data_IF_522243069621
#
_entry.id   IF_522243069621
#
_cell.length_a   1.000
_cell.length_b   1.000
_cell.length_c   1.000
_cell.angle_alpha   90.00
_cell.angle_beta   90.00
_cell.angle_gamma   90.00
#
_symmetry.space_group_name_H-M   'P 1'
#
loop_
_entity.id
_entity.type
_entity.pdbx_description
1 polymer ?
#
# COMPACT_ATOMS: atom_id res chain seq x y z
N UNK A 1 -5.02 -27.60 -7.01
CA UNK A 1 -6.23 -28.57 -7.84
C UNK A 1 -7.26 -27.46 -7.56
N UNK A 2 -7.97 -27.39 -8.45
CA UNK A 2 -9.15 -26.41 -8.72
C UNK A 2 -10.43 -26.00 -7.20
N UNK A 3 -10.35 -27.41 -6.76
CA UNK A 3 -11.42 -27.23 -5.88
C UNK A 3 -10.59 -26.60 -4.39
N UNK A 4 -9.14 -26.71 -4.27
CA UNK A 4 -8.51 -26.10 -3.02
C UNK A 4 -8.45 -24.86 -3.15
N UNK A 5 -8.45 -24.35 -4.41
CA UNK A 5 -8.80 -22.57 -4.88
C UNK A 5 -10.24 -22.34 -4.50
N UNK A 6 -11.28 -23.20 -5.15
CA UNK A 6 -12.24 -22.41 -4.73
C UNK A 6 -12.69 -22.21 -3.22
N UNK A 7 -11.93 -23.78 -2.11
CA UNK A 7 -12.28 -23.35 -1.31
C UNK A 7 -12.18 -22.32 -0.12
N UNK A 8 -10.78 -21.56 -0.46
CA UNK A 8 -10.32 -20.41 -0.12
C UNK A 8 -10.83 -19.26 -0.34
N UNK A 9 -10.99 -19.29 -1.79
CA UNK A 9 -12.03 -17.87 -1.99
C UNK A 9 -13.32 -18.13 -1.23
N UNK A 10 -14.31 -19.32 -1.21
CA UNK A 10 -15.77 -19.11 -0.43
C UNK A 10 -15.50 -18.66 1.15
N UNK A 11 -14.30 -19.24 1.60
CA UNK A 11 -14.09 -18.80 2.89
C UNK A 11 -13.53 -17.57 3.21
N UNK A 12 -12.58 -16.92 2.22
CA UNK A 12 -11.91 -16.08 2.34
C UNK A 12 -12.88 -14.85 1.76
N UNK A 13 -13.95 -14.95 1.02
CA UNK A 13 -15.41 -14.58 1.01
C UNK A 13 -16.41 -13.92 1.87
N UNK A 14 -16.41 -15.27 3.29
CA UNK A 14 -16.89 -15.89 3.86
C UNK A 14 -16.37 -14.69 5.29
N UNK A 15 -15.05 -14.90 5.64
CA UNK A 15 -14.24 -14.43 6.76
C UNK A 15 -14.15 -12.55 6.22
N UNK A 16 -14.38 -12.49 5.04
CA UNK A 16 -14.29 -10.84 4.64
C UNK A 16 -12.72 -10.65 4.39
N UNK A 17 -12.13 -11.66 4.08
CA UNK A 17 -10.73 -10.99 4.15
C UNK A 17 -9.74 -10.30 3.39
N UNK A 18 -11.47 -9.73 2.27
CA UNK A 18 -10.33 -8.42 1.40
C UNK A 18 -10.69 -7.34 2.24
N UNK A 19 -12.07 -7.54 3.19
CA UNK A 19 -12.86 -5.88 3.06
C UNK A 19 -11.67 -5.02 4.19
N UNK A 20 -11.98 -3.70 3.82
CA UNK A 20 -11.01 -2.65 4.26
C UNK A 20 -12.19 -1.83 5.36
N UNK A 21 -11.68 -2.00 6.78
CA UNK A 21 -12.92 -1.07 7.74
C UNK A 21 -12.59 0.11 7.53
N UNK A 22 -13.05 1.11 7.10
CA UNK A 22 -12.55 2.52 7.11
C UNK A 22 -12.53 3.54 8.25
N UNK A 23 -13.64 2.41 9.30
CA UNK A 23 -13.21 2.96 10.57
C UNK A 23 -12.36 2.93 11.38
N UNK A 24 -12.04 1.53 11.34
CA UNK A 24 -10.67 1.11 11.90
C UNK A 24 -9.50 1.92 11.54
N UNK A 25 -9.63 2.08 10.50
CA UNK A 25 -8.24 3.25 9.59
C UNK A 25 -8.45 4.98 10.03
N UNK A 26 -9.33 5.18 10.15
CA UNK A 26 -10.10 6.31 10.73
C UNK A 26 -9.19 6.72 11.60
N UNK A 27 -9.91 5.74 12.79
CA UNK A 27 -9.81 5.40 14.31
C UNK A 27 -7.97 5.42 14.64
N UNK A 28 -7.34 4.71 14.00
CA UNK A 28 -5.95 4.37 13.93
C UNK A 28 -5.12 5.71 13.42
N UNK A 29 -5.51 6.62 12.44
CA UNK A 29 -4.63 6.90 11.26
C UNK A 29 -5.40 8.49 11.60
N UNK A 30 -6.64 8.86 11.34
CA UNK A 30 -6.75 9.79 11.03
C UNK A 30 -7.72 10.77 12.23
N UNK A 31 -7.24 10.41 13.44
CA UNK A 31 -8.41 10.98 14.76
C UNK A 31 -9.88 10.63 14.14
N UNK A 32 -10.69 9.57 13.76
CA UNK A 32 -11.63 9.24 13.16
C UNK A 32 -12.42 9.85 12.19
N UNK A 33 -11.47 10.59 11.03
CA UNK A 33 -11.64 11.12 9.97
C UNK A 33 -12.05 10.28 9.19
N UNK A 34 -13.57 9.69 8.70
CA UNK A 34 -14.15 8.61 7.67
C UNK A 34 -13.25 9.00 6.12
N UNK A 35 -13.90 10.31 6.04
CA UNK A 35 -13.32 10.77 4.65
C UNK A 35 -12.07 10.49 4.39
N UNK A 36 -11.31 11.00 5.29
CA UNK A 36 -9.90 10.84 4.81
C UNK A 36 -9.34 9.11 4.87
N UNK A 37 -10.06 8.60 5.38
CA UNK A 37 -9.75 7.36 5.39
C UNK A 37 -10.22 6.53 4.32
N UNK A 38 -11.63 7.09 3.87
CA UNK A 38 -12.01 6.48 2.24
C UNK A 38 -10.56 6.85 1.35
N UNK A 39 -10.56 8.70 1.37
CA UNK A 39 -9.97 9.02 0.37
C UNK A 39 -8.40 8.63 0.29
N UNK A 40 -7.38 8.16 1.74
CA UNK A 40 -6.27 7.49 1.39
C UNK A 40 -6.42 6.09 1.00
N UNK A 41 -7.31 5.30 1.34
CA UNK A 41 -7.32 4.00 0.98
C UNK A 41 -7.72 4.20 -0.38
N UNK A 42 -8.83 4.93 -1.17
CA UNK A 42 -9.15 5.24 -2.74
C UNK A 42 -7.50 5.66 -3.23
N UNK A 43 -7.11 6.26 -2.70
CA UNK A 43 -5.67 6.98 -3.69
C UNK A 43 -4.73 5.91 -3.14
N UNK A 44 -4.50 4.62 -2.68
CA UNK A 44 -3.57 3.61 -2.57
C UNK A 44 -4.14 2.87 -3.67
N UNK A 45 -5.78 2.33 -4.03
CA UNK A 45 -6.28 1.17 -4.51
C UNK A 45 -5.84 2.03 -6.19
N UNK A 46 -6.10 3.26 -6.00
CA UNK A 46 -5.92 3.62 -7.68
C UNK A 46 -4.14 3.62 -8.09
N UNK A 47 -3.32 4.27 -6.85
CA UNK A 47 -1.62 4.87 -7.63
C UNK A 47 -0.72 3.55 -7.12
N UNK A 48 -0.96 2.89 -5.72
CA UNK A 48 -0.28 1.85 -5.58
C UNK A 48 -0.67 0.28 -4.85
N UNK A 49 -1.64 0.26 -5.00
CA UNK A 49 -1.98 -0.97 -4.96
C UNK A 49 -1.48 -2.35 -6.04
N UNK A 50 -1.93 -1.96 -7.56
CA UNK A 50 -1.54 -2.64 -8.75
C UNK A 50 0.04 -3.20 -8.85
N UNK A 51 1.21 -2.32 -8.54
CA UNK A 51 2.53 -2.60 -8.12
C UNK A 51 2.81 -3.55 -6.58
N UNK A 52 1.91 -2.75 -5.52
CA UNK A 52 2.33 -3.34 -4.53
C UNK A 52 1.16 -4.33 -3.40
N UNK A 53 0.37 -4.43 -3.66
CA UNK A 53 -0.56 -5.73 -3.65
C UNK A 53 -0.36 -6.77 -5.04
N UNK A 54 -0.25 -8.29 -4.56
CA UNK A 54 -0.17 -9.28 -5.03
C UNK A 54 -1.65 -9.30 -6.01
N UNK A 55 -1.68 -9.51 -7.08
CA UNK A 55 -2.52 -10.05 -8.31
C UNK A 55 -4.02 -9.01 -8.05
N UNK A 56 -3.51 -7.50 -7.79
CA UNK A 56 -4.88 -6.90 -7.05
C UNK A 56 -5.51 -6.69 -8.78
N UNK A 57 -4.54 -6.38 -9.75
CA UNK A 57 -4.97 -6.41 -11.08
C UNK A 57 -5.52 -6.90 -11.54
N UNK A 58 -5.82 -8.76 -10.75
CA UNK A 58 -6.63 -9.96 -11.18
C UNK A 58 -7.75 -9.78 -10.30
N UNK A 59 -8.20 -8.51 -9.32
CA UNK A 59 -9.22 -8.59 -8.67
C UNK A 59 -8.95 -8.47 -6.79
N UNK A 60 -9.00 -7.81 -5.99
CA UNK A 60 -8.71 -7.85 -4.67
C UNK A 60 -8.11 -9.10 -3.68
N UNK A 61 -8.70 -10.09 -4.29
CA UNK A 61 -8.71 -11.32 -4.16
C UNK A 61 -6.84 -12.59 -4.19
N UNK A 62 -6.09 -11.66 -4.56
CA UNK A 62 -4.69 -12.16 -4.94
C UNK A 62 -3.68 -12.61 -4.14
N UNK A 63 -3.63 -13.00 -2.76
CA UNK A 63 -2.71 -13.80 -2.46
C UNK A 63 -2.54 -12.52 -0.93
N UNK A 64 -2.40 -13.46 0.24
CA UNK A 64 -1.75 -12.56 1.48
C UNK A 64 -0.54 -12.94 2.04
N UNK A 65 0.41 -13.36 0.58
CA UNK A 65 1.51 -13.90 1.03
C UNK A 65 2.52 -13.05 1.17
N UNK A 66 3.35 -13.30 2.04
CA UNK A 66 4.30 -12.24 2.61
C UNK A 66 5.60 -11.79 1.39
N UNK A 67 5.64 -10.79 1.20
CA UNK A 67 6.61 -10.44 -0.10
C UNK A 67 5.96 -10.30 -1.26
N UNK A 68 4.69 -10.68 -1.00
CA UNK A 68 4.11 -10.86 -2.55
C UNK A 68 3.81 -9.41 -3.40
N UNK A 69 4.08 -8.22 -3.25
CA UNK A 69 4.30 -7.28 -4.18
C UNK A 69 4.48 -7.43 -5.56
N UNK A 70 3.71 -7.44 -6.45
CA UNK A 70 3.30 -7.75 -8.34
C UNK A 70 4.91 -7.39 -8.74
N UNK A 71 4.90 -6.01 -8.67
CA UNK A 71 6.45 -5.34 -9.25
C UNK A 71 7.32 -4.72 -8.58
N UNK A 72 6.94 -4.13 -7.46
CA UNK A 72 7.66 -3.70 -6.19
C UNK A 72 7.12 -4.07 -4.84
N UNK A 73 7.93 -4.29 -3.97
CA UNK A 73 8.04 -4.82 -2.23
C UNK A 73 6.78 -4.23 -2.15
N UNK A 74 5.34 -5.47 -1.25
CA UNK A 74 4.73 -5.16 -0.55
C UNK A 74 5.19 -4.07 1.00
N UNK A 75 3.72 -3.64 1.11
CA UNK A 75 4.11 -1.98 1.48
C UNK A 75 3.03 -2.58 2.99
N UNK A 76 2.19 -3.34 3.26
CA UNK A 76 1.91 -3.93 4.34
C UNK A 76 2.55 -4.12 5.23
N UNK A 77 2.14 -4.59 7.10
CA UNK A 77 3.18 -4.34 7.93
C UNK A 77 3.78 -3.26 8.32
N UNK A 78 3.64 -2.08 8.39
CA UNK A 78 4.04 -1.43 8.53
C UNK A 78 5.76 -0.39 7.91
N UNK A 79 5.38 -1.52 6.63
CA UNK A 79 6.82 -1.89 6.09
C UNK A 79 7.41 -0.70 5.45
N UNK A 80 6.73 0.35 5.52
CA UNK A 80 7.44 1.70 5.38
C UNK A 80 7.30 2.67 5.98
N UNK A 81 7.31 2.39 7.48
CA UNK A 81 8.22 2.89 8.64
C UNK A 81 9.32 2.37 8.53
N UNK A 82 9.96 0.97 8.14
CA UNK A 82 10.92 0.21 8.25
C UNK A 82 11.59 1.24 7.14
N UNK A 83 11.43 1.14 5.62
CA UNK A 83 11.84 1.85 4.52
C UNK A 83 12.44 3.45 4.88
N UNK A 84 11.10 3.80 5.39
CA UNK A 84 11.50 5.44 5.38
C UNK A 84 11.34 6.09 6.74
N UNK A 85 12.52 6.28 7.19
CA UNK A 85 12.37 6.39 8.85
C UNK A 85 11.81 8.05 9.50
N UNK A 86 11.72 8.99 8.34
CA UNK A 86 11.50 10.38 8.34
C UNK A 86 10.14 10.25 7.34
N UNK A 87 8.93 11.06 7.37
CA UNK A 87 8.00 11.05 6.94
C UNK A 87 8.12 11.84 5.33
N UNK A 88 9.43 12.75 5.35
CA UNK A 88 9.53 13.55 4.38
C UNK A 88 10.43 12.85 3.14
N UNK A 89 10.98 11.81 4.22
CA UNK A 89 11.86 10.98 2.90
C UNK A 89 10.72 10.34 1.89
N UNK A 90 9.60 9.25 3.09
CA UNK A 90 8.80 8.78 1.75
C UNK A 90 7.96 9.91 0.95
N UNK A 91 7.61 11.13 1.27
CA UNK A 91 6.94 12.32 0.43
C UNK A 91 8.19 12.47 -0.77
N UNK A 92 8.99 12.95 -0.40
CA UNK A 92 10.24 12.89 -1.65
C UNK A 92 10.38 11.67 -2.52
N UNK A 93 9.94 10.37 -2.19
CA UNK A 93 10.25 9.60 -2.59
C UNK A 93 8.98 9.39 -3.54
N UNK A 94 7.77 9.38 -3.31
CA UNK A 94 6.73 9.41 -3.30
C UNK A 94 6.56 10.10 -4.84
N UNK A 95 6.91 11.69 -4.66
CA UNK A 95 7.03 12.48 -5.38
C UNK A 95 7.83 12.45 -7.27
N UNK A 96 8.96 11.74 -6.70
CA UNK A 96 10.27 11.78 -7.69
C UNK A 96 10.39 10.32 -8.49
N UNK A 97 9.43 9.53 -7.27
CA UNK A 97 9.47 8.06 -8.16
C UNK A 97 10.83 7.33 -7.97
N UNK A 98 11.16 6.14 -7.96
CA UNK A 98 12.40 4.99 -7.81
C UNK A 98 13.44 5.58 -8.88
N UNK A 99 14.68 5.95 -9.09
CA UNK A 99 15.78 6.14 -10.28
C UNK A 99 16.39 4.94 -9.95
N UNK A 100 16.92 4.44 -11.34
CA UNK A 100 17.89 3.13 -11.54
C UNK A 100 18.93 3.46 -10.91
N UNK A 101 19.18 2.35 -9.92
CA UNK A 101 20.97 2.98 -9.61
C UNK A 101 20.91 3.85 -8.35
N UNK A 102 19.72 4.35 -8.15
CA UNK A 102 19.95 5.78 -6.78
C UNK A 102 19.26 5.05 -5.76
N UNK A 103 20.25 4.87 -4.49
CA UNK A 103 20.11 5.13 -3.17
C UNK A 103 18.11 5.86 -2.90
N UNK A 104 17.46 4.92 -2.06
CA UNK A 104 16.13 5.35 -1.21
C UNK A 104 16.49 4.79 -0.03
N UNK A 105 15.57 5.58 1.01
CA UNK A 105 15.56 5.40 2.33
C UNK A 105 15.88 4.02 2.59
N UNK A 106 16.26 2.83 3.60
CA UNK A 106 16.94 2.56 4.61
C UNK A 106 18.35 1.00 3.76
N UNK A 107 18.65 1.37 2.71
CA UNK A 107 19.46 -0.09 2.41
C UNK A 107 18.62 -0.48 0.70
N UNK A 108 17.82 0.92 0.23
CA UNK A 108 17.51 0.94 -0.82
C UNK A 108 17.62 1.24 -2.06
N UNK A 109 17.63 0.22 -3.20
CA UNK A 109 18.54 0.81 -4.08
C UNK A 109 17.07 0.77 -5.34
N UNK A 110 16.78 1.90 -6.18
CA UNK A 110 15.66 2.05 -6.82
C UNK A 110 15.91 1.40 -8.37
N UNK A 111 15.08 0.54 -9.23
CA UNK A 111 15.06 -0.04 -10.20
C UNK A 111 14.50 0.79 -11.69
N UNK A 112 13.96 2.04 -10.73
CA UNK A 112 13.80 2.88 -12.35
C UNK A 112 12.05 2.40 -12.60
N UNK A 113 11.35 1.66 -11.91
CA UNK A 113 9.61 1.53 -12.51
C UNK A 113 8.90 1.78 -11.60
N UNK A 114 9.34 2.44 -10.41
CA UNK A 114 8.30 3.33 -9.83
C UNK A 114 8.11 4.69 -10.22
N UNK A 115 6.66 4.90 -10.85
CA UNK A 115 7.00 6.36 -11.53
C UNK A 115 6.66 7.45 -10.26
N UNK A 116 7.35 8.87 -10.13
CA UNK A 116 6.91 10.29 -9.43
C UNK A 116 5.00 10.34 -9.97
N UNK A 117 4.47 10.53 -8.85
CA UNK A 117 3.45 11.26 -8.45
C UNK A 117 2.83 12.15 -8.27
N UNK A 118 3.96 13.34 -8.35
CA UNK A 118 3.98 15.09 -8.02
C UNK A 118 3.54 15.49 -9.15
N UNK A 119 3.55 15.32 -10.31
CA UNK A 119 3.43 15.37 -11.17
C UNK A 119 1.46 15.47 -11.82
N UNK A 120 0.81 14.09 -10.63
CA UNK A 120 -0.29 13.40 -10.77
C UNK A 120 -1.14 13.67 -9.63
N UNK A 121 -0.50 13.88 -8.63
CA UNK A 121 -1.22 14.16 -7.65
C UNK A 121 -1.05 15.17 -6.46
N UNK A 122 -2.09 15.97 -6.04
CA UNK A 122 -1.31 17.34 -5.07
C UNK A 122 -1.11 16.74 -3.94
N UNK A 123 0.23 17.44 -3.43
CA UNK A 123 0.76 17.31 -2.17
C UNK A 123 0.01 16.93 -1.13
N UNK A 124 -1.33 17.55 -0.85
CA UNK A 124 -1.91 16.63 0.26
C UNK A 124 -2.72 15.66 -0.21
N UNK A 125 -3.06 14.99 -1.37
CA UNK A 125 -3.60 13.55 -1.36
C UNK A 125 -2.11 12.67 -1.24
N UNK A 126 -0.85 13.36 -1.52
CA UNK A 126 0.00 12.47 -1.54
C UNK A 126 0.57 12.06 -0.01
N UNK A 127 0.26 13.07 0.80
CA UNK A 127 0.29 13.33 2.22
C UNK A 127 -0.68 11.75 2.83
N UNK A 128 -2.16 11.79 2.55
CA UNK A 128 -2.95 10.92 3.12
C UNK A 128 -2.76 9.50 2.55
N UNK A 129 -1.96 9.48 1.35
CA UNK A 129 -1.69 7.86 1.11
C UNK A 129 0.04 7.99 2.07
N UNK A 130 0.18 8.76 2.22
CA UNK A 130 1.33 8.37 3.19
C UNK A 130 1.13 8.31 4.61
N UNK A 131 0.52 8.60 4.85
CA UNK A 131 -0.12 8.75 6.40
C UNK A 131 -0.67 7.43 6.59
N UNK A 132 -1.56 6.89 5.60
CA UNK A 132 -2.35 5.46 5.52
C UNK A 132 -0.76 4.61 5.25
N UNK A 133 -0.02 4.38 4.65
CA UNK A 133 0.75 3.63 4.61
C UNK A 133 1.40 3.29 6.00
N UNK A 134 2.16 4.46 6.75
CA UNK A 134 2.48 4.77 8.04
C UNK A 134 2.01 4.04 9.02
N UNK A 135 0.35 4.26 9.40
CA UNK A 135 -0.61 3.81 9.99
C UNK A 135 -0.88 2.04 10.19
N UNK A 136 -0.51 1.68 8.93
CA UNK A 136 -0.66 0.06 9.06
C UNK A 136 0.38 -0.35 9.87
N UNK A 137 -0.25 -1.05 10.74
CA UNK A 137 0.12 -1.81 11.75
C UNK A 137 0.99 -2.95 11.30
N UNK A 138 2.07 -3.16 11.56
CA UNK A 138 2.78 -4.97 11.68
C UNK A 138 1.65 -6.28 11.11
N UNK A 139 1.99 -7.00 10.50
CA UNK A 139 1.29 -8.23 10.91
C UNK A 139 1.61 -8.94 12.18
N UNK A 140 0.70 -9.37 12.91
CA UNK A 140 1.00 -9.94 13.88
C UNK A 140 1.55 -11.57 13.69
#
# INVERSE_FOLDING_TARGET
EAETGLAFLEKALDEKLWEVSFEDIADSTFDGDIDKAKRAVGLFNAYCARCHTAGYSAGVAYTKEIGSGGLGPALRAGRANIQFKQREDLIDFIVKGSVNGKAYGVNGVGGGKMPGFGAVLPESDIALVIDYLRGMKPDA
#
